data_IF_040122102244
#
_entry.id   IF_040122102244
#
_cell.length_a   1.000
_cell.length_b   1.000
_cell.length_c   1.000
_cell.angle_alpha   90.00
_cell.angle_beta   90.00
_cell.angle_gamma   90.00
#
_symmetry.space_group_name_H-M   'P 1'
#
loop_
_entity.id
_entity.type
_entity.pdbx_description
1 polymer ?
#
# COMPACT_ATOMS: atom_id res chain seq x y z
N UNK A 1 2.88 -5.49 14.15
CA UNK A 1 1.63 -5.68 13.40
C UNK A 1 1.22 -3.93 12.77
N UNK A 2 1.21 -3.64 11.62
CA UNK A 2 1.03 -2.42 11.21
C UNK A 2 -0.43 -1.59 11.83
N UNK A 3 -0.29 -0.05 12.10
CA UNK A 3 -1.21 0.69 12.90
C UNK A 3 -1.40 1.84 12.43
N UNK A 4 -1.75 2.09 10.59
CA UNK A 4 -1.34 3.45 10.00
C UNK A 4 -2.64 3.39 9.85
N UNK A 5 -3.09 4.87 9.32
CA UNK A 5 -4.50 5.78 8.72
C UNK A 5 -4.10 5.72 7.24
N UNK A 6 -3.01 5.80 6.61
CA UNK A 6 -2.92 5.80 5.31
C UNK A 6 -1.75 5.01 4.87
N UNK A 7 -2.24 4.46 3.43
CA UNK A 7 -1.70 3.60 2.42
C UNK A 7 -0.91 4.89 1.46
N UNK A 8 0.36 4.16 1.39
CA UNK A 8 1.43 4.77 0.71
C UNK A 8 1.96 3.51 -0.44
N UNK A 9 1.97 4.06 -1.79
CA UNK A 9 2.64 3.66 -2.89
C UNK A 9 3.74 4.44 -3.31
N UNK A 10 4.81 3.55 -3.05
CA UNK A 10 6.33 3.93 -3.50
C UNK A 10 6.97 3.58 -4.84
N UNK A 11 7.01 4.54 -5.50
CA UNK A 11 7.66 3.47 -6.71
C UNK A 11 9.49 3.72 -6.63
N UNK A 12 9.89 2.48 -7.47
CA UNK A 12 11.14 2.23 -7.48
C UNK A 12 11.80 2.32 -8.72
N UNK A 13 12.59 2.98 -9.61
CA UNK A 13 13.50 2.79 -10.89
C UNK A 13 14.75 3.42 -10.55
N UNK A 14 15.07 2.96 -11.72
CA UNK A 14 16.80 2.68 -12.19
C UNK A 14 17.17 4.03 -13.14
N UNK A 15 17.51 5.49 -12.79
CA UNK A 15 17.62 6.27 -13.57
C UNK A 15 18.53 5.53 -15.05
N UNK A 16 19.18 6.46 -15.83
CA UNK A 16 20.44 5.85 -17.09
C UNK A 16 21.29 5.57 -16.66
N UNK A 17 21.97 6.49 -14.83
CA UNK A 17 23.10 6.16 -14.77
C UNK A 17 22.95 4.76 -13.94
N UNK A 18 21.75 4.25 -13.66
CA UNK A 18 21.32 3.07 -13.10
C UNK A 18 21.19 3.11 -11.60
N UNK A 19 21.12 4.21 -11.43
CA UNK A 19 21.20 4.45 -9.78
C UNK A 19 19.71 4.56 -9.35
N UNK A 20 19.12 4.42 -8.38
CA UNK A 20 17.61 4.24 -7.80
C UNK A 20 17.75 5.77 -7.64
N UNK A 21 16.10 5.74 -8.16
CA UNK A 21 15.12 6.63 -7.94
C UNK A 21 13.92 6.28 -7.39
N UNK A 22 13.63 6.55 -6.19
CA UNK A 22 12.59 6.48 -5.43
C UNK A 22 11.59 7.31 -4.72
N UNK A 23 10.26 7.43 -4.86
CA UNK A 23 9.54 8.37 -4.90
C UNK A 23 8.14 7.80 -4.20
N UNK A 24 7.46 9.33 -3.27
CA UNK A 24 6.29 8.53 -2.83
C UNK A 24 5.37 8.93 -4.79
N UNK A 25 4.86 7.63 -5.40
CA UNK A 25 4.18 7.65 -6.31
C UNK A 25 2.93 8.21 -5.84
N UNK A 26 1.92 7.90 -4.82
CA UNK A 26 0.78 8.48 -4.34
C UNK A 26 0.42 7.92 -2.47
N UNK A 27 -0.44 8.39 -2.47
CA UNK A 27 -0.62 8.43 -1.02
C UNK A 27 -2.24 8.68 -0.65
N UNK A 28 -2.64 7.25 -0.36
CA UNK A 28 -4.23 7.19 0.17
C UNK A 28 -4.61 7.41 1.70
N UNK A 29 -5.36 8.09 2.21
CA UNK A 29 -6.22 8.13 3.42
C UNK A 29 -7.01 7.23 3.39
N UNK A 30 -6.59 6.30 4.76
CA UNK A 30 -7.98 5.38 4.74
C UNK A 30 -8.95 5.39 5.97
N UNK A 31 -9.06 6.19 6.63
CA UNK A 31 -9.73 7.05 7.96
C UNK A 31 -9.33 5.73 8.73
N UNK A 32 -9.19 4.62 9.01
CA UNK A 32 -9.56 3.56 9.34
C UNK A 32 -8.25 2.90 9.84
N UNK A 33 -8.10 2.27 10.59
CA UNK A 33 -6.14 1.28 11.33
C UNK A 33 -6.02 0.13 10.24
N UNK A 34 -5.32 0.44 9.28
CA UNK A 34 -4.71 -0.72 8.81
C UNK A 34 -3.66 -1.73 9.25
N UNK A 35 -4.15 -2.61 9.44
CA UNK A 35 -3.30 -3.96 10.29
C UNK A 35 -2.43 -4.82 9.32
N UNK A 36 -2.95 -4.90 8.43
CA UNK A 36 -1.95 -5.40 7.24
C UNK A 36 -1.83 -5.35 5.72
N UNK A 37 -0.81 -5.24 4.88
CA UNK A 37 -1.45 -4.53 3.53
C UNK A 37 0.00 -5.79 2.92
N UNK A 38 -1.26 -6.82 1.96
CA UNK A 38 -0.07 -7.59 0.96
C UNK A 38 -0.62 -7.19 -0.49
N UNK A 39 0.15 -7.43 -1.40
CA UNK A 39 0.03 -7.86 -3.20
C UNK A 39 0.51 -8.98 -3.34
N UNK A 40 -0.90 -9.42 -4.46
CA UNK A 40 -0.83 -10.77 -5.00
C UNK A 40 0.45 -10.34 -5.99
N UNK A 41 0.33 -12.05 -6.89
CA UNK A 41 1.17 -11.83 -8.33
C UNK A 41 0.72 -11.34 -9.44
N UNK A 42 -0.57 -11.05 -9.10
CA UNK A 42 -1.36 -10.36 -10.36
C UNK A 42 -1.16 -8.36 -9.89
N UNK A 43 -0.50 -8.29 -8.85
CA UNK A 43 -0.04 -6.81 -8.62
C UNK A 43 -1.26 -6.27 -7.60
N UNK A 44 -2.45 -7.12 -7.70
CA UNK A 44 -3.69 -6.74 -6.73
C UNK A 44 -3.34 -6.42 -5.20
N UNK A 45 -3.56 -5.19 -4.66
CA UNK A 45 -3.71 -4.83 -3.18
C UNK A 45 -4.91 -5.26 -2.39
N UNK A 46 -4.30 -5.79 -1.63
CA UNK A 46 -5.27 -6.50 -0.32
C UNK A 46 -4.65 -5.39 0.94
N UNK A 47 -5.76 -5.02 1.74
CA UNK A 47 -5.78 -4.31 2.95
C UNK A 47 -6.72 -4.71 3.58
N UNK A 48 -6.15 -5.64 5.23
CA UNK A 48 -6.78 -5.70 6.04
C UNK A 48 -6.68 -4.81 7.26
N UNK A 49 -8.41 -3.96 7.26
CA UNK A 49 -8.51 -3.12 8.44
C UNK A 49 -9.24 -4.30 9.94
N UNK A 50 -8.85 -3.80 11.09
CA UNK A 50 -8.80 -4.33 12.41
C UNK A 50 -9.60 -3.68 13.26
N UNK A 51 -9.98 -4.12 14.41
CA UNK A 51 -11.31 -3.71 15.01
C UNK A 51 -12.48 -4.09 14.43
N UNK A 52 -14.02 -3.25 15.66
CA UNK A 52 -15.71 -3.57 15.19
C UNK A 52 -15.01 -2.77 13.65
N UNK A 53 -16.13 -4.03 12.69
CA UNK A 53 -16.46 -3.28 11.39
C UNK A 53 -14.98 -3.23 10.50
N UNK A 54 -14.29 -4.26 11.05
CA UNK A 54 -13.11 -4.25 9.97
C UNK A 54 -13.05 -4.88 8.71
N UNK A 55 -13.10 -4.82 7.79
CA UNK A 55 -12.60 -5.29 6.61
C UNK A 55 -11.66 -5.94 5.73
N UNK A 56 -11.55 -6.93 4.74
CA UNK A 56 -10.51 -7.51 3.66
C UNK A 56 -11.21 -6.16 2.60
N UNK A 57 -10.28 -5.54 2.03
CA UNK A 57 -10.55 -4.90 1.01
C UNK A 57 -9.41 -4.97 0.09
N UNK A 58 -10.17 -5.55 -1.38
CA UNK A 58 -9.53 -5.73 -2.36
C UNK A 58 -9.22 -4.20 -3.52
N UNK A 59 -7.94 -3.70 -3.68
CA UNK A 59 -7.29 -2.71 -4.71
C UNK A 59 -6.81 -3.66 -6.20
N UNK A 60 -7.87 -3.66 -6.87
CA UNK A 60 -7.82 -4.33 -8.80
C UNK A 60 -7.27 -2.95 -9.30
N UNK A 61 -6.46 -3.24 -10.55
CA UNK A 61 -6.16 -2.09 -11.66
C UNK A 61 -7.59 -2.27 -12.34
#
# INVERSE_FOLDING_TARGET
>A
GLSSKALVRVSFNKDDEGKWKVEEAERYEWGKRVREVEQDSMGNIYVLEDKEGGRLIKLSQ
#
